data_IF_750937789123
#
_entry.id   IF_750937789123
#
_cell.length_a   1.000
_cell.length_b   1.000
_cell.length_c   1.000
_cell.angle_alpha   90.00
_cell.angle_beta   90.00
_cell.angle_gamma   90.00
#
_symmetry.space_group_name_H-M   'P 1'
#
loop_
_entity.id
_entity.type
_entity.pdbx_description
1 polymer ?
#
# COMPACT_ATOMS: atom_id res chain seq x y z
N UNK A 1 59.40 -33.91 -47.55
CA UNK A 1 57.97 -34.32 -47.94
C UNK A 1 58.15 -34.53 -49.36
N UNK A 2 59.05 -33.40 -50.54
CA UNK A 2 59.09 -33.61 -51.90
C UNK A 2 59.89 -34.86 -52.25
N UNK A 3 61.23 -35.52 -51.46
CA UNK A 3 61.65 -36.76 -51.01
C UNK A 3 60.77 -37.93 -51.86
N UNK A 4 60.05 -37.91 -50.74
CA UNK A 4 59.30 -38.72 -50.36
C UNK A 4 58.46 -38.78 -51.68
N UNK A 5 57.58 -37.76 -52.53
CA UNK A 5 57.03 -37.81 -53.25
C UNK A 5 57.74 -38.08 -54.95
N UNK A 6 58.70 -37.60 -54.76
CA UNK A 6 59.32 -37.99 -56.04
C UNK A 6 60.30 -39.45 -56.39
N UNK A 7 59.75 -40.15 -55.72
CA UNK A 7 60.80 -40.89 -55.28
C UNK A 7 60.84 -42.11 -56.64
N UNK A 8 62.48 -42.87 -56.31
CA UNK A 8 62.62 -43.51 -57.86
C UNK A 8 62.01 -44.85 -57.69
N UNK A 9 61.31 -45.42 -58.95
CA UNK A 9 60.80 -46.70 -58.69
C UNK A 9 61.86 -47.84 -57.59
N UNK A 10 61.21 -48.04 -56.60
CA UNK A 10 61.85 -49.28 -55.64
C UNK A 10 62.36 -48.71 -54.91
N UNK A 11 62.47 -47.82 -54.04
CA UNK A 11 62.65 -46.86 -52.69
C UNK A 11 61.69 -47.40 -52.12
N UNK A 12 61.71 -47.40 -50.88
CA UNK A 12 60.51 -47.81 -49.80
C UNK A 12 59.80 -46.62 -48.98
N UNK A 13 58.90 -46.41 -49.10
CA UNK A 13 58.88 -45.75 -47.62
C UNK A 13 59.50 -45.44 -46.12
N UNK A 14 59.25 -46.97 -45.75
CA UNK A 14 60.17 -47.02 -44.50
C UNK A 14 61.81 -46.66 -44.46
N UNK A 15 62.17 -46.70 -45.64
CA UNK A 15 63.90 -46.74 -45.59
C UNK A 15 63.54 -44.97 -45.57
N UNK A 16 62.99 -44.37 -46.58
CA UNK A 16 63.17 -42.42 -46.09
C UNK A 16 62.79 -41.97 -45.02
N UNK A 17 61.83 -43.15 -43.99
CA UNK A 17 61.24 -42.22 -42.60
C UNK A 17 62.58 -42.63 -42.33
N UNK A 18 63.17 -43.83 -42.58
CA UNK A 18 64.71 -44.33 -41.23
C UNK A 18 65.39 -43.24 -41.67
N UNK A 19 65.83 -42.51 -43.02
CA UNK A 19 67.16 -42.51 -43.42
C UNK A 19 67.09 -40.82 -42.70
N UNK A 20 65.55 -39.69 -42.88
CA UNK A 20 65.17 -38.84 -42.05
C UNK A 20 65.26 -38.91 -40.21
N UNK A 21 65.26 -40.00 -39.55
CA UNK A 21 64.85 -40.59 -38.38
C UNK A 21 63.63 -40.01 -37.73
N UNK A 22 62.46 -40.17 -38.82
CA UNK A 22 61.29 -39.84 -38.35
C UNK A 22 60.16 -41.36 -38.63
N UNK A 23 59.21 -41.18 -37.67
CA UNK A 23 58.53 -42.83 -37.92
C UNK A 23 58.00 -42.92 -38.90
N UNK A 24 57.46 -43.89 -39.73
CA UNK A 24 57.15 -43.90 -41.33
C UNK A 24 55.49 -43.74 -41.10
N UNK A 25 54.76 -43.84 -39.74
CA UNK A 25 53.29 -43.17 -39.39
C UNK A 25 53.34 -41.79 -39.71
N UNK A 26 54.51 -40.95 -39.26
CA UNK A 26 54.15 -39.58 -39.48
C UNK A 26 54.51 -38.93 -40.83
N UNK A 27 55.42 -39.64 -41.23
CA UNK A 27 55.89 -39.26 -43.16
C UNK A 27 54.31 -39.82 -43.84
N UNK A 28 54.07 -40.91 -43.57
CA UNK A 28 52.52 -41.67 -44.27
C UNK A 28 51.64 -40.40 -44.13
N UNK A 29 51.15 -40.05 -42.63
CA UNK A 29 50.24 -38.97 -42.37
C UNK A 29 50.46 -37.28 -42.92
N UNK A 30 52.02 -37.41 -43.09
CA UNK A 30 52.45 -36.04 -44.18
C UNK A 30 52.24 -36.20 -45.68
N UNK A 31 52.42 -37.32 -45.95
CA UNK A 31 52.00 -37.23 -47.67
C UNK A 31 50.63 -37.29 -47.54
N UNK A 32 49.50 -38.22 -47.13
CA UNK A 32 48.35 -37.86 -47.20
C UNK A 32 47.74 -36.47 -46.82
N UNK A 33 48.36 -35.70 -45.80
CA UNK A 33 48.20 -33.96 -45.85
C UNK A 33 48.27 -33.69 -46.79
N UNK A 34 49.24 -33.39 -47.25
CA UNK A 34 50.05 -32.73 -48.39
C UNK A 34 49.08 -33.03 -49.97
N UNK A 35 48.37 -34.52 -50.03
CA UNK A 35 47.34 -35.12 -51.11
C UNK A 35 46.34 -34.52 -50.84
N UNK A 36 46.04 -34.20 -50.00
CA UNK A 36 44.24 -33.33 -49.15
C UNK A 36 44.57 -31.87 -49.55
N UNK A 37 45.82 -31.33 -48.96
CA UNK A 37 46.43 -29.84 -49.35
C UNK A 37 46.15 -29.96 -51.32
N UNK A 38 46.91 -30.31 -51.90
CA UNK A 38 46.87 -30.55 -53.20
C UNK A 38 45.20 -31.24 -54.15
N UNK A 39 44.16 -31.34 -53.61
CA UNK A 39 43.14 -32.17 -54.21
C UNK A 39 43.29 -33.21 -54.16
N UNK A 40 44.36 -33.61 -54.30
CA UNK A 40 44.62 -35.55 -55.00
C UNK A 40 43.83 -36.44 -53.98
N UNK A 41 43.34 -36.41 -52.66
CA UNK A 41 42.88 -37.46 -51.80
C UNK A 41 41.83 -36.78 -51.12
N UNK A 42 40.84 -37.90 -50.25
CA UNK A 42 39.87 -37.02 -49.47
C UNK A 42 39.87 -36.42 -48.35
N UNK A 43 39.59 -35.89 -47.83
CA UNK A 43 40.10 -35.09 -46.56
C UNK A 43 39.43 -34.05 -46.85
N UNK A 44 39.35 -32.97 -45.79
CA UNK A 44 39.86 -31.57 -45.39
C UNK A 44 41.05 -30.78 -45.18
N UNK A 45 41.14 -29.66 -46.14
CA UNK A 45 42.36 -28.91 -46.26
C UNK A 45 42.33 -28.30 -44.69
N UNK A 46 43.98 -27.56 -44.66
CA UNK A 46 44.04 -26.60 -43.40
C UNK A 46 43.10 -26.03 -42.69
N UNK A 47 43.02 -25.06 -44.34
CA UNK A 47 42.37 -23.61 -44.84
C UNK A 47 40.74 -23.90 -44.49
N UNK A 48 39.95 -25.04 -45.10
CA UNK A 48 38.93 -25.32 -44.88
C UNK A 48 38.45 -26.61 -42.92
N UNK A 49 39.69 -26.76 -42.76
CA UNK A 49 39.49 -27.02 -40.88
C UNK A 49 39.50 -25.60 -40.14
N UNK A 50 40.18 -24.59 -40.36
CA UNK A 50 40.02 -23.51 -39.84
C UNK A 50 39.19 -23.07 -40.10
N UNK A 51 38.54 -22.95 -40.98
CA UNK A 51 37.23 -22.25 -41.21
C UNK A 51 36.10 -22.98 -40.80
N UNK A 52 35.86 -24.52 -40.85
CA UNK A 52 35.08 -25.45 -39.75
C UNK A 52 35.12 -25.16 -38.87
N UNK A 53 36.20 -24.71 -38.08
CA UNK A 53 36.53 -24.32 -36.56
C UNK A 53 35.76 -22.95 -36.15
N UNK A 54 36.21 -22.12 -36.76
CA UNK A 54 35.61 -20.44 -36.83
C UNK A 54 34.20 -20.51 -37.40
N UNK A 55 33.59 -21.21 -37.85
CA UNK A 55 31.71 -21.72 -38.21
C UNK A 55 31.50 -22.27 -36.84
N UNK A 56 32.19 -23.37 -36.35
CA UNK A 56 31.81 -23.95 -34.77
C UNK A 56 31.87 -22.99 -33.78
N UNK A 57 32.32 -22.30 -33.64
CA UNK A 57 32.78 -21.09 -32.41
C UNK A 57 31.77 -20.45 -32.89
N UNK A 58 31.29 -19.70 -33.78
CA UNK A 58 30.76 -18.54 -34.48
C UNK A 58 29.15 -19.48 -34.40
N UNK A 59 28.40 -20.34 -34.50
CA UNK A 59 27.66 -21.27 -34.31
C UNK A 59 27.16 -21.58 -33.06
N UNK A 60 28.09 -21.77 -31.93
CA UNK A 60 28.20 -21.53 -30.96
C UNK A 60 27.86 -20.39 -29.73
N UNK A 61 28.43 -19.21 -30.43
CA UNK A 61 28.38 -17.66 -30.12
C UNK A 61 26.93 -17.98 -30.84
N UNK A 62 26.08 -17.61 -30.70
CA UNK A 62 24.98 -17.19 -32.01
C UNK A 62 23.96 -18.28 -31.00
N UNK A 63 24.01 -19.49 -30.97
CA UNK A 63 23.03 -20.32 -30.17
C UNK A 63 23.01 -19.49 -28.78
N UNK A 64 24.18 -19.61 -27.70
CA UNK A 64 24.32 -18.83 -26.68
C UNK A 64 23.41 -17.52 -26.82
N UNK A 65 23.47 -16.57 -27.49
CA UNK A 65 23.11 -15.17 -27.57
C UNK A 65 21.35 -15.68 -27.98
N UNK A 66 21.05 -16.32 -28.66
CA UNK A 66 19.38 -16.95 -28.73
C UNK A 66 19.01 -17.46 -27.81
N UNK A 67 19.90 -17.71 -26.70
CA UNK A 67 19.36 -18.65 -25.59
C UNK A 67 18.84 -17.39 -24.54
N UNK A 68 20.03 -16.68 -24.82
CA UNK A 68 19.94 -15.36 -24.14
C UNK A 68 18.64 -14.33 -24.35
N UNK A 69 18.53 -14.47 -25.10
CA UNK A 69 17.49 -13.39 -26.07
C UNK A 69 16.28 -14.10 -25.53
N UNK A 70 16.04 -15.42 -25.60
CA UNK A 70 14.29 -16.54 -25.40
C UNK A 70 14.85 -15.81 -24.09
N UNK A 71 14.94 -16.56 -22.77
CA UNK A 71 15.13 -15.84 -21.73
C UNK A 71 14.57 -14.62 -21.29
N UNK A 72 15.78 -13.65 -22.03
CA UNK A 72 15.14 -12.46 -21.70
C UNK A 72 13.91 -11.84 -21.95
N UNK A 73 13.28 -12.29 -23.75
CA UNK A 73 12.03 -12.14 -23.62
C UNK A 73 10.64 -12.51 -22.85
N UNK A 74 11.06 -13.77 -21.74
CA UNK A 74 10.26 -14.26 -21.04
C UNK A 74 10.29 -13.35 -19.90
N UNK A 75 11.43 -13.15 -19.37
CA UNK A 75 11.05 -11.69 -18.51
C UNK A 75 10.90 -10.31 -18.59
N UNK A 76 10.66 -10.06 -20.10
CA UNK A 76 9.90 -8.80 -20.25
C UNK A 76 8.68 -8.47 -20.09
N UNK A 77 7.95 -9.91 -19.73
CA UNK A 77 6.85 -9.59 -19.72
C UNK A 77 6.13 -9.43 -18.68
N UNK A 78 7.38 -9.51 -17.83
CA UNK A 78 7.16 -8.81 -16.00
C UNK A 78 7.84 -7.43 -16.29
N UNK A 79 7.37 -6.85 -15.36
CA UNK A 79 7.12 -5.09 -15.02
C UNK A 79 8.26 -4.78 -14.43
N UNK A 80 9.24 -5.61 -14.10
CA UNK A 80 11.11 -4.99 -13.43
C UNK A 80 11.56 -5.75 -14.39
N UNK A 81 11.66 -5.36 -15.68
CA UNK A 81 12.78 -6.28 -16.63
C UNK A 81 14.44 -5.70 -15.99
N UNK A 82 14.40 -4.31 -15.76
CA UNK A 82 15.60 -3.94 -15.16
C UNK A 82 16.07 -4.32 -13.97
N UNK A 83 15.74 -4.92 -13.14
CA UNK A 83 15.72 -5.54 -12.07
C UNK A 83 16.54 -7.24 -11.92
N UNK A 84 15.53 -7.43 -13.09
CA UNK A 84 16.30 -8.74 -13.53
C UNK A 84 16.85 -9.33 -14.03
N UNK A 85 17.61 -8.34 -14.46
CA UNK A 85 18.42 -8.65 -15.61
C UNK A 85 20.16 -8.96 -14.85
N UNK A 86 20.41 -8.95 -13.80
CA UNK A 86 21.52 -9.41 -12.78
C UNK A 86 20.91 -11.14 -11.98
N UNK A 87 19.82 -11.14 -11.98
CA UNK A 87 19.08 -12.24 -11.34
C UNK A 87 19.56 -13.49 -12.68
N UNK A 88 18.60 -12.99 -13.88
CA UNK A 88 19.24 -13.51 -15.18
C UNK A 88 20.42 -14.12 -16.09
N UNK A 89 21.68 -13.15 -15.65
CA UNK A 89 22.64 -13.36 -16.01
C UNK A 89 22.90 -14.62 -15.38
N UNK A 90 23.04 -14.31 -13.71
CA UNK A 90 23.12 -15.53 -13.19
C UNK A 90 22.75 -17.39 -13.38
N UNK A 91 21.33 -17.32 -13.46
CA UNK A 91 20.83 -18.19 -14.02
C UNK A 91 21.20 -18.77 -15.14
N UNK A 92 21.62 -17.61 -16.34
CA UNK A 92 22.22 -18.09 -17.48
C UNK A 92 23.91 -18.67 -17.12
N UNK A 93 24.76 -18.00 -16.22
CA UNK A 93 26.16 -18.41 -15.75
C UNK A 93 25.85 -20.06 -15.15
N UNK A 94 24.94 -20.34 -14.45
CA UNK A 94 24.85 -22.10 -14.01
C UNK A 94 24.29 -22.61 -15.05
N UNK A 95 23.85 -22.52 -16.06
CA UNK A 95 23.68 -23.34 -17.16
C UNK A 95 24.89 -23.22 -18.06
N UNK A 96 26.00 -22.68 -18.01
CA UNK A 96 27.16 -22.90 -18.72
C UNK A 96 27.40 -21.69 -19.67
N UNK A 97 26.82 -20.47 -19.90
CA UNK A 97 26.53 -19.76 -20.54
C UNK A 97 27.66 -18.62 -20.06
N UNK A 98 28.43 -18.34 -20.92
CA UNK A 98 29.42 -17.14 -20.31
C UNK A 98 28.77 -16.01 -20.04
N UNK A 99 29.46 -15.15 -18.62
CA UNK A 99 28.73 -13.80 -18.10
C UNK A 99 29.42 -12.66 -19.33
N UNK A 100 30.72 -12.87 -20.10
CA UNK A 100 30.73 -12.27 -21.46
C UNK A 100 29.74 -12.24 -22.14
N UNK A 101 28.78 -13.35 -22.42
CA UNK A 101 28.22 -13.40 -23.54
C UNK A 101 26.88 -12.55 -23.39
N UNK A 102 25.90 -13.08 -21.65
CA UNK A 102 25.04 -12.66 -21.11
C UNK A 102 25.11 -11.30 -20.96
N UNK A 103 26.01 -10.83 -20.55
CA UNK A 103 26.48 -9.05 -20.00
C UNK A 103 26.29 -8.46 -21.21
N UNK A 104 27.10 -8.47 -22.25
CA UNK A 104 27.09 -8.25 -23.56
C UNK A 104 25.75 -7.95 -24.09
N UNK A 105 24.57 -9.28 -24.33
CA UNK A 105 23.24 -9.28 -24.78
C UNK A 105 22.19 -8.36 -24.01
N UNK A 106 22.34 -8.70 -22.65
CA UNK A 106 21.66 -7.62 -21.49
C UNK A 106 21.81 -6.06 -21.72
N UNK A 107 22.88 -5.77 -22.01
CA UNK A 107 23.51 -4.11 -21.93
C UNK A 107 24.05 -4.31 -20.59
N UNK A 108 24.62 -5.47 -19.54
CA UNK A 108 25.03 -4.73 -18.49
C UNK A 108 26.26 -4.79 -18.49
N UNK A 109 27.20 -3.66 -17.97
CA UNK A 109 28.79 -3.68 -16.91
C UNK A 109 28.92 -4.92 -16.16
N UNK A 110 29.66 -5.80 -17.31
CA UNK A 110 30.20 -7.22 -15.85
C UNK A 110 30.60 -6.50 -14.60
N UNK A 111 31.22 -5.24 -14.47
CA UNK A 111 31.52 -4.77 -12.86
C UNK A 111 30.63 -4.64 -12.37
N UNK A 112 29.14 -4.18 -12.57
CA UNK A 112 27.90 -4.09 -12.05
C UNK A 112 27.12 -5.37 -11.77
N UNK A 113 27.15 -6.90 -12.55
CA UNK A 113 26.89 -7.99 -12.45
C UNK A 113 27.53 -8.48 -10.99
N UNK A 114 29.21 -8.63 -11.49
CA UNK A 114 30.12 -8.57 -10.15
C UNK A 114 29.56 -8.18 -8.76
N UNK A 115 29.66 -6.74 -8.71
CA UNK A 115 29.09 -6.44 -7.35
C UNK A 115 27.42 -6.49 -6.99
N UNK A 116 26.81 -7.22 -7.89
CA UNK A 116 25.76 -7.20 -7.41
C UNK A 116 25.32 -8.45 -6.74
N UNK A 117 26.34 -9.53 -7.47
CA UNK A 117 26.61 -10.80 -6.96
C UNK A 117 27.20 -11.31 -5.50
N UNK A 118 28.35 -10.03 -5.37
CA UNK A 118 28.94 -9.75 -3.91
C UNK A 118 27.39 -8.97 -2.92
N UNK A 119 26.89 -8.51 -3.18
CA UNK A 119 25.97 -8.07 -2.17
C UNK A 119 24.27 -7.44 -3.35
N UNK A 120 23.80 -8.96 -2.91
CA UNK A 120 22.17 -9.22 -3.97
C UNK A 120 21.11 -8.68 -3.00
N UNK A 121 21.07 -7.97 -1.93
CA UNK A 121 20.40 -7.62 -1.42
C UNK A 121 20.68 -6.54 -0.37
N UNK A 122 20.36 -5.25 -1.09
CA UNK A 122 20.90 -3.86 -0.47
C UNK A 122 20.34 -3.30 0.56
N UNK A 123 21.04 -3.08 1.73
CA UNK A 123 20.34 -2.47 2.80
C UNK A 123 19.54 -1.17 2.21
N UNK A 124 19.31 -0.57 1.28
CA UNK A 124 17.85 0.28 0.39
C UNK A 124 16.63 -0.39 0.16
N UNK A 125 17.67 -1.87 -0.55
CA UNK A 125 16.66 -3.03 -0.80
C UNK A 125 15.13 -3.46 0.74
N UNK A 126 16.23 -3.71 1.40
CA UNK A 126 15.29 -3.93 2.95
C UNK A 126 14.44 -2.92 3.51
N UNK A 127 15.09 -1.87 3.25
CA UNK A 127 14.39 -1.07 3.65
C UNK A 127 12.91 -0.25 3.05
N UNK A 128 12.79 -0.65 1.68
CA UNK A 128 12.22 -0.59 0.50
C UNK A 128 11.09 -1.79 0.70
N UNK A 129 11.78 -3.10 1.06
CA UNK A 129 10.67 -4.15 1.37
C UNK A 129 9.48 -3.45 2.60
N UNK A 130 10.54 -2.86 3.63
CA UNK A 130 10.16 -3.03 5.09
C UNK A 130 9.00 -1.81 4.99
N UNK A 131 9.02 -1.07 4.37
CA UNK A 131 8.44 0.51 3.77
C UNK A 131 7.07 -0.33 2.75
N UNK A 132 7.54 -1.13 1.52
CA UNK A 132 6.09 -1.87 1.19
C UNK A 132 5.16 -2.41 1.99
N UNK A 133 5.99 -3.41 2.88
CA UNK A 133 5.54 -4.88 3.58
C UNK A 133 3.98 -3.54 4.89
N UNK A 134 4.89 -2.37 5.36
CA UNK A 134 3.97 -1.97 5.84
C UNK A 134 2.32 -0.78 5.48
N UNK A 135 2.78 -0.57 4.58
CA UNK A 135 1.75 0.01 3.29
C UNK A 135 0.52 -0.46 2.84
N UNK A 136 1.38 -2.36 2.51
CA UNK A 136 0.33 -3.68 2.28
C UNK A 136 -0.28 -3.44 3.07
N UNK A 137 -0.17 -4.29 4.47
CA UNK A 137 -0.23 -4.47 6.00
C UNK A 137 -1.84 -3.58 6.59
N UNK A 138 -1.36 -1.85 6.23
CA UNK A 138 -2.16 -1.14 6.30
C UNK A 138 -3.64 -0.96 4.85
N UNK A 139 -2.57 -1.23 3.93
CA UNK A 139 -4.23 -1.23 2.91
C UNK A 139 -4.79 -2.59 2.91
N UNK A 140 -4.27 -3.53 3.36
CA UNK A 140 -4.96 -4.53 3.41
C UNK A 140 -5.88 -4.68 4.64
N UNK A 141 -5.53 -3.80 6.23
CA UNK A 141 -5.98 -3.56 6.87
C UNK A 141 -7.89 -2.83 6.65
N UNK A 142 -7.11 -1.86 5.71
CA UNK A 142 -8.53 -0.78 5.36
C UNK A 142 -8.43 -0.06 4.12
N UNK A 143 -8.75 -0.86 2.95
CA UNK A 143 -8.69 -0.90 1.48
C UNK A 143 -9.48 -0.11 1.13
N UNK A 144 -10.29 0.58 1.36
CA UNK A 144 -10.72 1.83 1.45
C UNK A 144 -9.69 3.64 1.30
N UNK A 145 -8.81 3.12 1.98
CA UNK A 145 -7.96 4.56 2.49
C UNK A 145 -6.84 4.33 1.44
N UNK A 146 -6.68 6.15 0.89
CA UNK A 146 -5.50 5.91 -0.05
C UNK A 146 -4.21 6.11 0.38
N UNK A 147 -2.75 6.54 -0.47
CA UNK A 147 -1.48 6.43 0.44
C UNK A 147 -1.45 7.53 1.40
N UNK A 148 -1.98 8.69 1.45
CA UNK A 148 -2.13 9.22 2.58
C UNK A 148 -2.05 8.91 3.73
N UNK A 149 -3.37 8.10 3.91
CA UNK A 149 -3.65 7.44 5.19
C UNK A 149 -3.06 6.13 5.49
N UNK A 150 -2.39 5.45 4.41
CA UNK A 150 -1.59 4.16 4.33
C UNK A 150 -0.20 4.75 5.13
N UNK A 151 0.30 5.79 4.25
CA UNK A 151 1.42 6.64 4.77
C UNK A 151 1.78 6.61 6.39
N UNK A 152 1.04 7.05 7.05
CA UNK A 152 0.32 7.55 8.29
C UNK A 152 0.38 6.00 9.22
N UNK A 153 -0.44 5.45 8.71
CA UNK A 153 -0.21 4.30 9.42
C UNK A 153 1.06 3.37 9.20
N UNK A 154 1.69 3.84 8.50
CA UNK A 154 3.34 2.69 8.18
C UNK A 154 4.14 4.03 8.78
N UNK A 155 4.00 5.07 9.37
CA UNK A 155 4.79 5.61 9.85
C UNK A 155 4.58 5.65 11.52
N UNK A 156 3.36 5.29 11.89
CA UNK A 156 3.45 4.87 13.15
C UNK A 156 3.51 3.09 13.39
N UNK A 157 3.85 2.26 12.21
CA UNK A 157 4.30 0.88 12.33
C UNK A 157 6.21 1.19 12.55
N UNK A 158 6.87 2.33 12.70
CA UNK A 158 8.14 2.58 12.40
C UNK A 158 8.66 2.89 11.29
N UNK A 159 8.05 2.56 10.03
CA UNK A 159 8.50 2.60 8.51
C UNK A 159 8.29 4.33 8.28
N UNK A 160 9.40 5.18 8.64
CA UNK A 160 9.16 6.52 8.00
C UNK A 160 9.65 6.76 6.86
N UNK A 161 8.60 7.54 5.93
CA UNK A 161 9.27 7.56 4.61
C UNK A 161 8.42 9.32 4.35
N UNK A 162 9.06 9.51 2.64
CA UNK A 162 7.91 11.12 2.69
C UNK A 162 6.58 10.43 1.85
N UNK A 163 5.78 11.06 1.47
CA UNK A 163 4.43 10.86 1.07
C UNK A 163 4.86 10.32 -0.40
N UNK A 164 5.77 11.41 -1.01
CA UNK A 164 5.87 10.84 -2.56
C UNK A 164 6.48 9.32 -2.85
N UNK A 165 7.48 9.01 -1.90
CA UNK A 165 7.89 7.56 -1.70
C UNK A 165 6.79 6.74 -1.64
N UNK A 166 5.54 6.82 -0.69
CA UNK A 166 4.58 6.00 -0.31
C UNK A 166 3.61 6.01 -1.59
N UNK A 167 3.28 6.82 -2.18
CA UNK A 167 2.78 7.03 -3.07
C UNK A 167 3.11 6.58 -4.47
N UNK A 168 4.41 6.52 -4.53
CA UNK A 168 5.36 5.37 -5.85
C UNK A 168 5.10 4.20 -5.29
N UNK A 169 5.26 3.46 -4.20
CA UNK A 169 5.29 2.40 -3.88
C UNK A 169 3.91 1.94 -4.13
N UNK A 170 2.73 2.79 -3.21
CA UNK A 170 1.28 2.18 -3.99
C UNK A 170 1.02 1.95 -5.58
N UNK A 171 1.25 3.22 -5.78
CA UNK A 171 1.40 3.51 -7.34
C UNK A 171 2.00 2.10 -8.30
N UNK A 172 2.89 1.50 -7.52
CA UNK A 172 3.59 0.61 -8.45
C UNK A 172 2.69 -0.76 -8.46
N UNK A 173 2.41 -0.82 -6.96
CA UNK A 173 1.65 -2.14 -6.75
C UNK A 173 -0.02 -1.93 -6.86
N UNK A 174 -0.12 -1.05 -7.40
CA UNK A 174 -1.52 -0.85 -7.75
C UNK A 174 -2.42 -1.13 -6.52
N UNK A 175 -2.12 -0.40 -4.85
CA UNK A 175 -2.89 -0.02 -3.77
C UNK A 175 -3.74 1.12 -4.20
N UNK A 176 -4.66 1.00 -4.33
CA UNK A 176 -5.64 1.85 -4.80
C UNK A 176 -6.88 2.08 -3.82
N UNK A 177 -7.53 3.20 -3.31
CA UNK A 177 -8.58 2.90 -2.86
C UNK A 177 -9.55 2.33 -3.20
N UNK A 178 -10.22 1.14 -2.46
CA UNK A 178 -11.01 0.06 -3.16
C UNK A 178 -12.64 0.98 -3.47
N UNK A 179 -12.80 2.38 -3.47
CA UNK A 179 -13.95 2.95 -3.85
C UNK A 179 -13.27 4.83 -4.32
N UNK A 180 -12.11 4.53 -4.45
CA UNK A 180 -11.44 5.53 -5.42
C UNK A 180 -11.68 6.31 -6.83
N UNK A 181 -12.19 5.22 -7.56
CA UNK A 181 -12.41 5.62 -8.82
C UNK A 181 -13.51 6.27 -9.50
N UNK A 182 -14.47 5.91 -8.99
CA UNK A 182 -15.99 7.13 -9.41
C UNK A 182 -16.05 8.83 -9.04
N UNK A 183 -14.97 9.78 -9.39
CA UNK A 183 -15.66 11.24 -9.31
C UNK A 183 -17.21 10.61 -9.66
N UNK A 184 -18.57 10.52 -8.99
CA UNK A 184 -19.60 10.84 -9.19
C UNK A 184 -19.75 12.51 -8.80
N UNK A 185 -20.20 12.93 -9.83
CA UNK A 185 -20.59 14.54 -9.80
C UNK A 185 -21.50 15.34 -8.51
N UNK A 186 -21.60 14.46 -8.18
CA UNK A 186 -22.43 14.78 -6.67
C UNK A 186 -21.76 14.07 -5.72
N UNK A 187 -20.80 14.40 -4.70
CA UNK A 187 -20.54 13.93 -3.36
C UNK A 187 -19.42 12.28 -3.29
N UNK A 188 -19.49 12.26 -2.74
CA UNK A 188 -18.49 10.81 -2.16
C UNK A 188 -19.32 10.24 -2.05
N UNK A 189 -19.30 8.66 -2.81
CA UNK A 189 -20.41 7.96 -2.55
C UNK A 189 -19.79 7.25 -1.57
N UNK A 190 -20.71 6.57 0.13
CA UNK A 190 -20.32 6.10 1.41
C UNK A 190 -19.45 5.03 1.31
N UNK A 191 -18.51 4.38 1.50
CA UNK A 191 -18.58 3.40 1.34
C UNK A 191 -19.55 2.08 2.32
N UNK A 192 -19.14 0.89 2.62
CA UNK A 192 -19.94 -0.47 2.67
C UNK A 192 -19.88 0.11 4.61
N UNK A 193 -21.13 -0.54 5.31
CA UNK A 193 -20.88 -0.07 6.76
C UNK A 193 -20.26 -1.53 6.89
N UNK A 194 -19.67 -1.17 8.10
CA UNK A 194 -18.50 -2.04 8.80
C UNK A 194 -19.85 -2.30 10.35
N UNK A 195 -20.31 -1.62 11.01
CA UNK A 195 -21.19 -1.91 11.68
C UNK A 195 -22.48 -1.93 11.10
N UNK A 196 -23.73 -2.66 11.84
CA UNK A 196 -25.14 -3.30 11.90
C UNK A 196 -25.78 -1.76 12.73
N UNK A 197 -27.19 -1.34 11.37
CA UNK A 197 -27.64 -0.10 12.29
C UNK A 197 -28.58 -0.85 13.68
N UNK A 198 -27.92 -0.55 14.41
CA UNK A 198 -29.03 -0.76 15.55
C UNK A 198 -30.05 0.36 16.45
N UNK A 199 -29.69 1.27 15.37
CA UNK A 199 -31.17 2.50 15.87
C UNK A 199 -31.99 2.59 14.85
N UNK A 200 -31.92 1.56 13.41
CA UNK A 200 -33.25 1.48 12.92
C UNK A 200 -34.49 0.61 13.48
N UNK A 201 -35.19 0.92 12.91
CA UNK A 201 -36.79 -0.09 13.52
C UNK A 201 -37.72 0.27 12.53
N UNK A 202 -38.40 -0.90 11.81
CA UNK A 202 -39.22 -1.28 10.71
C UNK A 202 -40.65 -0.69 11.56
N UNK A 203 -41.06 -0.30 11.32
CA UNK A 203 -42.69 0.13 11.44
C UNK A 203 -43.74 -0.73 10.71
N UNK A 204 -44.85 -0.68 11.68
CA UNK A 204 -46.09 -1.59 10.62
C UNK A 204 -46.58 -1.32 9.66
N UNK A 205 -45.95 -0.31 9.18
CA UNK A 205 -45.72 -0.43 7.38
C UNK A 205 -44.68 -0.80 6.54
N UNK A 206 -43.85 -1.62 6.96
CA UNK A 206 -42.31 -1.90 6.63
C UNK A 206 -41.62 -0.94 6.37
N UNK A 207 -41.52 0.30 6.59
CA UNK A 207 -40.89 1.62 6.73
C UNK A 207 -40.30 1.67 7.52
N UNK A 208 -38.63 1.74 7.28
CA UNK A 208 -37.30 1.75 8.27
C UNK A 208 -37.65 3.43 8.70
N UNK A 209 -37.55 3.64 10.02
CA UNK A 209 -37.42 4.53 11.11
C UNK A 209 -35.90 4.52 12.05
N UNK A 210 -35.38 5.75 12.17
CA UNK A 210 -34.29 5.89 13.56
C UNK A 210 -34.72 5.85 14.36
N UNK A 211 -35.05 5.44 15.35
CA UNK A 211 -35.01 5.99 16.76
C UNK A 211 -33.81 6.00 17.61
N UNK A 212 -33.81 7.46 18.18
CA UNK A 212 -32.95 7.74 18.89
C UNK A 212 -33.17 7.86 20.39
N UNK A 213 -33.50 6.99 21.17
CA UNK A 213 -33.60 7.06 22.90
C UNK A 213 -33.09 6.26 23.70
N UNK A 214 -33.24 6.82 24.74
CA UNK A 214 -32.24 6.09 25.93
C UNK A 214 -32.60 6.39 27.18
N UNK A 215 -32.72 5.61 28.29
CA UNK A 215 -33.53 5.93 29.90
C UNK A 215 -32.55 6.00 30.53
N UNK A 216 -30.99 6.02 30.04
CA UNK A 216 -29.99 6.57 31.08
C UNK A 216 -28.85 6.86 30.85
N UNK A 217 -27.79 7.59 31.11
CA UNK A 217 -26.75 7.93 30.52
C UNK A 217 -25.88 6.78 30.01
N UNK A 218 -25.10 7.13 28.73
CA UNK A 218 -23.99 6.23 28.46
C UNK A 218 -24.58 4.52 27.46
N UNK A 219 -26.29 4.50 27.26
CA UNK A 219 -26.67 3.70 26.43
C UNK A 219 -26.58 3.99 24.99
N UNK A 220 -26.81 5.07 24.33
CA UNK A 220 -26.67 5.61 23.00
C UNK A 220 -26.25 6.87 23.06
N UNK A 221 -24.96 7.00 22.43
CA UNK A 221 -23.86 7.94 21.72
C UNK A 221 -24.55 8.48 20.12
N UNK A 222 -24.33 9.25 20.04
CA UNK A 222 -24.58 9.95 18.40
C UNK A 222 -23.30 10.29 18.43
N UNK A 223 -23.10 10.64 17.15
CA UNK A 223 -21.41 11.00 16.75
C UNK A 223 -21.26 11.70 15.04
N UNK A 224 -20.63 12.84 15.11
CA UNK A 224 -20.48 13.48 13.42
C UNK A 224 -19.50 14.17 13.53
N UNK A 225 -19.30 14.44 12.22
CA UNK A 225 -17.93 15.84 11.98
C UNK A 225 -18.96 16.88 10.97
N UNK A 226 -18.49 17.90 11.70
CA UNK A 226 -18.45 19.45 11.10
C UNK A 226 -17.08 20.04 10.29
N UNK A 227 -17.50 20.67 9.19
CA UNK A 227 -16.29 21.94 9.31
C UNK A 227 -16.83 22.99 8.99
N UNK A 228 -15.55 24.05 9.04
CA UNK A 228 -16.39 25.48 8.95
C UNK A 228 -14.59 26.24 8.21
N UNK A 229 -14.70 27.14 7.70
CA UNK A 229 -13.73 27.94 6.87
C UNK A 229 -12.90 29.45 7.90
N UNK A 230 -12.01 29.27 7.88
CA UNK A 230 -11.26 30.37 8.33
C UNK A 230 -10.22 30.97 7.51
N UNK A 231 -9.41 32.11 7.44
CA UNK A 231 -8.40 32.97 6.55
C UNK A 231 -7.54 31.68 6.31
N UNK A 232 -7.15 30.96 7.47
CA UNK A 232 -6.12 29.72 7.44
C UNK A 232 -6.42 28.59 7.12
N UNK A 233 -7.44 28.79 6.36
CA UNK A 233 -8.19 27.59 5.86
C UNK A 233 -9.23 26.50 6.66
N UNK A 234 -9.54 24.89 6.19
CA UNK A 234 -11.03 24.65 6.62
C UNK A 234 -10.32 24.15 8.55
N UNK A 235 -11.23 24.50 9.33
CA UNK A 235 -11.06 23.57 10.74
C UNK A 235 -12.38 22.56 11.19
N UNK A 236 -12.26 21.32 11.49
CA UNK A 236 -13.11 20.31 11.23
C UNK A 236 -13.17 19.93 12.64
N UNK A 237 -14.95 19.59 13.63
CA UNK A 237 -15.37 19.39 15.08
C UNK A 237 -15.85 18.16 14.65
N UNK A 238 -15.19 16.74 15.38
CA UNK A 238 -16.03 16.21 15.55
C UNK A 238 -16.11 16.36 17.27
N UNK A 239 -17.73 15.48 17.17
CA UNK A 239 -18.90 15.59 18.68
C UNK A 239 -19.11 13.97 18.71
N UNK A 240 -19.31 14.52 20.15
CA UNK A 240 -20.17 13.02 20.69
C UNK A 240 -21.32 13.53 21.61
N UNK A 241 -22.69 12.83 21.17
CA UNK A 241 -23.81 13.41 21.85
C UNK A 241 -24.19 12.39 22.44
N UNK A 242 -24.68 12.30 24.15
CA UNK A 242 -25.66 11.64 24.90
C UNK A 242 -26.78 11.89 24.28
N UNK A 243 -27.52 10.30 23.82
CA UNK A 243 -28.78 10.74 23.40
C UNK A 243 -29.67 11.51 24.78
N UNK A 244 -29.38 10.71 25.85
CA UNK A 244 -30.46 10.50 27.31
C UNK A 244 -30.28 12.43 27.74
N UNK A 245 -29.16 12.48 27.77
CA UNK A 245 -29.23 13.96 28.44
C UNK A 245 -29.33 14.95 27.36
N UNK A 246 -28.56 15.16 25.91
CA UNK A 246 -28.26 16.13 24.63
C UNK A 246 -26.76 16.11 24.87
N UNK A 247 -25.92 16.06 26.32
CA UNK A 247 -24.89 16.74 26.48
C UNK A 247 -23.83 16.03 25.89
N UNK A 248 -23.09 16.56 25.44
CA UNK A 248 -21.65 16.91 24.41
C UNK A 248 -20.75 16.09 25.39
N UNK A 249 -20.43 14.61 25.37
CA UNK A 249 -19.24 13.80 26.32
C UNK A 249 -18.49 13.93 25.89
N UNK A 250 -18.05 13.90 24.71
CA UNK A 250 -16.79 14.40 23.67
C UNK A 250 -16.86 15.23 22.83
N UNK A 251 -15.35 15.86 22.46
CA UNK A 251 -15.48 16.52 20.94
C UNK A 251 -13.73 16.70 20.76
N UNK A 252 -13.61 16.98 19.40
CA UNK A 252 -11.92 17.17 19.13
C UNK A 252 -12.22 18.08 17.76
N UNK A 253 -11.25 19.01 17.88
CA UNK A 253 -11.19 19.97 16.72
C UNK A 253 -9.98 20.22 16.34
N UNK A 254 -9.69 19.45 15.05
CA UNK A 254 -8.41 19.55 14.09
C UNK A 254 -8.53 20.78 12.97
N UNK A 255 -7.73 21.10 12.35
CA UNK A 255 -7.30 21.18 10.89
C UNK A 255 -7.47 20.64 9.79
N UNK A 256 -7.55 19.03 10.05
CA UNK A 256 -7.48 18.07 9.49
C UNK A 256 -8.58 17.06 9.56
N UNK A 257 -9.30 16.80 8.61
CA UNK A 257 -10.58 15.55 8.32
C UNK A 257 -9.95 13.91 8.74
N UNK A 258 -9.25 13.54 9.61
CA UNK A 258 -8.61 12.41 10.03
C UNK A 258 -9.33 11.33 10.88
N UNK A 259 -9.27 10.44 10.39
CA UNK A 259 -9.23 9.36 12.14
C UNK A 259 -9.06 9.84 12.86
N UNK A 260 -8.17 10.29 13.71
CA UNK A 260 -7.86 10.49 14.33
C UNK A 260 -8.60 11.78 15.46
N UNK A 261 -9.44 12.20 14.42
CA UNK A 261 -10.42 13.47 15.06
C UNK A 261 -11.46 12.99 15.89
N UNK A 262 -11.63 11.72 15.12
CA UNK A 262 -13.45 10.66 15.22
C UNK A 262 -12.54 10.25 16.93
N UNK A 263 -11.46 9.53 16.69
CA UNK A 263 -10.82 8.76 17.62
C UNK A 263 -10.21 9.80 18.93
N UNK A 264 -10.06 10.89 18.75
CA UNK A 264 -9.63 11.26 20.15
C UNK A 264 -10.72 12.28 20.80
N UNK A 265 -12.43 12.54 19.99
CA UNK A 265 -13.63 12.61 20.17
C UNK A 265 -13.80 11.42 21.48
N UNK A 266 -13.62 10.35 20.61
CA UNK A 266 -14.31 8.94 21.57
C UNK A 266 -13.38 9.04 23.06
N UNK A 267 -12.01 9.15 22.93
CA UNK A 267 -11.56 9.12 24.04
C UNK A 267 -11.27 10.59 25.31
N UNK A 268 -11.70 11.43 24.96
CA UNK A 268 -12.64 12.67 25.62
C UNK A 268 -13.55 12.05 26.16
N UNK A 269 -14.38 11.59 25.38
CA UNK A 269 -15.89 11.12 25.94
C UNK A 269 -15.56 10.03 26.84
N UNK A 270 -15.22 8.91 26.74
CA UNK A 270 -14.61 8.33 27.38
C UNK A 270 -13.99 8.68 29.26
N UNK A 271 -12.68 9.52 28.65
CA UNK A 271 -12.18 10.21 29.81
C UNK A 271 -13.34 10.74 30.79
N UNK A 272 -14.15 11.33 30.16
CA UNK A 272 -15.47 12.40 30.73
C UNK A 272 -16.45 11.59 31.52
N UNK A 273 -16.75 10.00 31.11
CA UNK A 273 -17.84 9.32 31.17
C UNK A 273 -17.30 8.05 32.17
N UNK A 274 -16.19 7.60 32.14
CA UNK A 274 -15.69 6.11 33.03
C UNK A 274 -16.47 5.02 32.06
N UNK A 275 -16.86 4.60 33.16
CA UNK A 275 -17.67 3.07 32.33
C UNK A 275 -18.50 3.43 31.17
N UNK A 276 -18.03 2.91 30.11
CA UNK A 276 -19.27 2.77 29.05
C UNK A 276 -19.29 1.85 28.42
N UNK A 277 -18.72 0.55 29.19
CA UNK A 277 -19.24 -0.53 28.28
C UNK A 277 -20.38 -1.15 28.11
N UNK A 278 -20.93 -1.72 26.62
CA UNK A 278 -21.72 -1.72 26.58
C UNK A 278 -22.47 -0.45 25.34
N UNK A 279 -22.17 0.70 25.64
CA UNK A 279 -22.81 1.77 24.48
C UNK A 279 -22.85 1.53 23.56
N UNK A 280 -23.60 2.12 22.77
CA UNK A 280 -23.68 2.10 21.48
C UNK A 280 -23.32 3.73 21.09
N UNK A 281 -22.64 3.51 20.04
CA UNK A 281 -22.13 4.63 19.25
C UNK A 281 -22.57 4.78 17.90
N UNK A 282 -23.47 5.71 17.37
CA UNK A 282 -23.91 5.48 16.02
C UNK A 282 -23.29 6.70 15.45
N UNK A 283 -22.83 6.21 14.04
CA UNK A 283 -22.28 7.46 13.10
C UNK A 283 -22.81 7.35 11.62
N UNK A 284 -22.72 8.32 10.97
CA UNK A 284 -22.92 7.84 9.63
C UNK A 284 -21.47 7.16 9.29
N UNK A 285 -21.86 6.57 7.48
CA UNK A 285 -20.15 6.15 6.93
C UNK A 285 -19.66 6.88 6.71
N UNK A 286 -19.20 7.98 7.31
CA UNK A 286 -17.83 8.73 6.94
C UNK A 286 -16.40 7.74 7.30
N UNK A 287 -15.39 7.90 6.17
CA UNK A 287 -14.31 6.90 6.00
C UNK A 287 -13.95 7.30 7.81
N UNK A 288 -13.43 8.38 8.60
CA UNK A 288 -13.36 8.17 10.11
C UNK A 288 -13.77 7.18 10.68
N UNK A 289 -15.02 7.31 10.78
CA UNK A 289 -16.07 6.19 11.91
C UNK A 289 -15.58 4.88 11.34
N UNK A 290 -15.22 4.57 10.21
CA UNK A 290 -15.42 3.04 9.88
C UNK A 290 -13.42 2.64 9.95
N UNK A 291 -12.74 3.59 9.97
CA UNK A 291 -11.59 3.54 9.92
C UNK A 291 -11.71 2.25 11.02
N UNK A 292 -9.93 1.29 11.21
CA UNK A 292 -9.98 0.20 11.43
C UNK A 292 -9.19 0.65 13.41
N UNK A 293 -9.07 1.86 13.31
CA UNK A 293 -8.77 2.45 14.61
C UNK A 293 -9.50 2.56 15.28
N UNK A 294 -10.60 3.86 14.74
CA UNK A 294 -11.90 3.96 15.50
C UNK A 294 -12.45 2.74 16.31
N UNK A 295 -12.86 1.70 14.88
CA UNK A 295 -13.23 0.16 15.43
C UNK A 295 -12.45 -0.13 16.70
N UNK A 296 -11.15 -0.31 16.47
CA UNK A 296 -10.50 -0.70 17.61
C UNK A 296 -10.58 0.20 18.91
N UNK A 297 -10.71 1.36 19.22
CA UNK A 297 -10.83 2.09 20.67
C UNK A 297 -12.32 1.76 20.74
N UNK A 298 -13.28 1.92 20.15
CA UNK A 298 -14.54 1.01 20.42
C UNK A 298 -14.51 -0.63 21.36
N UNK A 299 -13.85 -1.23 20.54
CA UNK A 299 -13.39 -2.79 21.25
C UNK A 299 -12.38 -2.46 22.52
N UNK A 300 -12.06 -1.76 22.43
CA UNK A 300 -10.79 -1.31 23.75
C UNK A 300 -11.58 -1.06 24.93
N UNK A 301 -12.89 0.05 24.84
CA UNK A 301 -13.60 0.09 25.68
C UNK A 301 -14.67 -0.60 25.67
N UNK A 302 -15.15 -1.71 25.33
CA UNK A 302 -16.04 -2.27 25.32
C UNK A 302 -17.56 -1.87 24.76
N UNK A 303 -17.49 -1.11 24.00
CA UNK A 303 -18.36 -0.30 23.10
C UNK A 303 -18.94 -0.93 22.06
N UNK A 304 -20.50 -1.13 21.61
CA UNK A 304 -20.76 -1.43 20.32
C UNK A 304 -21.07 -0.54 19.00
N UNK A 305 -19.94 -0.52 18.05
CA UNK A 305 -20.66 0.43 16.70
C UNK A 305 -21.84 0.40 16.38
N UNK A 306 -22.73 1.31 15.67
CA UNK A 306 -23.66 1.42 14.52
C UNK A 306 -23.80 2.59 13.95
N UNK A 307 -24.21 1.82 13.05
CA UNK A 307 -23.94 2.81 11.29
C UNK A 307 -25.32 3.12 10.63
N UNK A 308 -25.92 4.12 10.47
CA UNK A 308 -26.86 4.69 9.46
C UNK A 308 -26.70 4.29 8.15
N UNK A 309 -28.28 4.03 7.20
CA UNK A 309 -27.97 3.92 6.01
C UNK A 309 -27.62 5.35 5.03
N UNK A 310 -26.63 4.60 3.74
CA UNK A 310 -26.72 6.09 3.06
C UNK A 310 -27.77 6.83 2.73
N UNK A 311 -28.09 7.99 2.39
CA UNK A 311 -29.15 8.64 1.97
C UNK A 311 -30.89 8.95 3.01
N UNK A 312 -30.43 8.41 4.52
CA UNK A 312 -31.64 8.33 4.68
C UNK A 312 -31.61 9.99 5.51
N UNK A 313 -31.84 10.84 5.17
CA UNK A 313 -32.12 12.63 6.02
C UNK A 313 -32.29 12.78 7.16
N UNK A 314 -32.44 11.51 7.89
CA UNK A 314 -33.05 11.56 9.51
C UNK A 314 -32.15 10.30 10.25
N UNK A 315 -30.99 10.04 9.67
CA UNK A 315 -29.92 9.05 10.08
C UNK A 315 -29.42 9.53 11.44
N UNK A 316 -29.63 11.09 11.34
CA UNK A 316 -28.63 11.38 12.50
C UNK A 316 -28.85 13.00 13.01
N UNK A 317 -30.61 13.41 12.86
CA UNK A 317 -31.13 14.55 13.20
C UNK A 317 -30.92 15.45 14.82
N UNK A 318 -30.91 14.26 15.59
CA UNK A 318 -30.04 15.01 16.66
C UNK A 318 -28.68 15.88 16.67
N UNK A 319 -27.77 15.08 15.92
CA UNK A 319 -26.35 15.85 15.69
C UNK A 319 -26.82 16.78 14.51
N UNK A 320 -27.50 16.99 13.41
CA UNK A 320 -28.11 18.02 12.66
C UNK A 320 -28.33 19.19 13.44
N UNK A 321 -29.50 18.37 14.46
CA UNK A 321 -29.83 20.04 15.12
C UNK A 321 -28.54 20.83 16.10
N UNK A 322 -27.81 19.76 16.19
CA UNK A 322 -26.58 20.12 17.15
C UNK A 322 -25.95 21.49 16.46
N UNK A 323 -25.41 20.58 15.32
CA UNK A 323 -24.44 21.66 14.60
C UNK A 323 -25.30 22.48 13.91
N UNK A 324 -26.16 22.34 13.94
CA UNK A 324 -27.22 24.00 12.99
C UNK A 324 -27.30 24.96 14.56
N UNK A 325 -27.67 24.89 15.56
CA UNK A 325 -27.26 25.59 17.00
C UNK A 325 -25.69 26.53 16.74
N UNK A 326 -24.58 25.15 16.71
CA UNK A 326 -23.70 25.82 16.81
C UNK A 326 -23.28 26.54 15.06
N UNK A 327 -23.59 26.23 14.44
CA UNK A 327 -24.00 26.97 12.92
C UNK A 327 -24.22 28.70 13.06
N UNK A 328 -25.77 28.86 14.00
CA UNK A 328 -26.10 29.66 14.06
C UNK A 328 -25.42 30.69 15.17
N UNK A 329 -25.23 30.42 16.29
CA UNK A 329 -24.97 30.95 17.50
C UNK A 329 -22.93 31.07 17.26
N UNK A 330 -22.34 30.38 17.08
CA UNK A 330 -20.73 30.85 16.37
C UNK A 330 -20.19 30.74 15.38
N UNK A 331 -20.73 30.11 14.39
CA UNK A 331 -19.84 29.90 13.30
C UNK A 331 -20.31 30.78 11.75
N UNK A 332 -21.57 31.25 12.18
CA UNK A 332 -22.16 32.34 11.53
C UNK A 332 -22.11 33.93 11.99
N UNK A 333 -21.64 33.91 12.97
CA UNK A 333 -21.38 35.33 13.90
C UNK A 333 -20.17 36.33 13.30
N UNK A 334 -19.22 35.71 12.73
CA UNK A 334 -18.28 36.64 11.88
C UNK A 334 -16.92 36.02 11.19
N UNK A 335 -16.47 36.49 10.38
CA UNK A 335 -15.41 35.70 9.56
C UNK A 335 -14.38 35.85 10.63
N UNK A 336 -13.82 34.60 10.98
CA UNK A 336 -12.49 33.81 11.66
C UNK A 336 -11.80 33.77 10.80
N UNK A 337 -10.48 34.61 11.83
CA UNK A 337 -9.09 35.10 10.90
C UNK A 337 -8.62 33.64 10.82
N UNK A 338 -8.20 32.90 12.55
CA UNK A 338 -7.45 31.72 12.84
C UNK A 338 -8.39 30.90 12.96
N UNK A 339 -7.94 29.59 12.84
CA UNK A 339 -8.01 28.06 13.33
C UNK A 339 -8.37 28.31 15.04
N UNK A 340 -7.28 28.72 15.75
CA UNK A 340 -7.36 29.22 16.85
C UNK A 340 -8.63 29.52 17.64
N UNK A 341 -8.64 31.32 17.27
CA UNK A 341 -9.75 31.89 17.62
C UNK A 341 -11.21 31.32 17.41
N UNK A 342 -11.35 30.65 16.31
CA UNK A 342 -12.60 29.63 15.90
C UNK A 342 -12.47 28.51 17.03
N UNK A 343 -12.09 27.71 17.36
CA UNK A 343 -11.72 26.59 18.02
C UNK A 343 -12.13 27.66 19.92
N UNK A 344 -11.65 28.45 20.11
CA UNK A 344 -11.75 28.83 21.54
C UNK A 344 -13.34 29.29 21.45
N UNK A 345 -13.72 29.84 20.58
CA UNK A 345 -15.09 30.13 20.44
C UNK A 345 -16.19 28.71 20.45
N UNK A 346 -15.80 27.69 19.72
CA UNK A 346 -16.08 26.59 19.58
C UNK A 346 -16.76 25.84 20.91
N UNK A 347 -15.25 26.36 21.54
CA UNK A 347 -14.75 25.13 22.88
C UNK A 347 -15.75 26.15 24.37
N UNK A 348 -15.74 27.38 24.40
CA UNK A 348 -16.35 28.31 25.13
C UNK A 348 -17.96 28.07 24.98
N UNK A 349 -18.27 27.42 23.59
CA UNK A 349 -20.13 27.70 23.70
C UNK A 349 -20.18 26.44 24.34
N UNK A 350 -19.59 25.61 23.70
CA UNK A 350 -20.20 23.88 24.20
C UNK A 350 -20.33 24.21 25.57
N UNK A 351 -18.85 24.46 25.87
CA UNK A 351 -18.63 24.23 28.14
C UNK A 351 -19.57 25.21 28.37
N UNK A 352 -19.93 26.85 28.18
CA UNK A 352 -20.39 27.70 28.86
C UNK A 352 -21.73 28.02 28.50
N UNK A 353 -22.27 28.02 27.61
CA UNK A 353 -23.58 28.11 26.80
C UNK A 353 -24.29 26.61 26.67
N UNK A 354 -23.98 25.99 25.61
CA UNK A 354 -24.87 24.79 25.13
C UNK A 354 -25.08 23.91 26.78
N UNK A 355 -23.84 23.60 27.84
CA UNK A 355 -23.92 22.66 28.61
C UNK A 355 -24.52 23.24 30.03
N UNK A 356 -24.20 24.38 30.14
CA UNK A 356 -24.77 25.13 31.19
C UNK A 356 -26.09 26.30 31.38
N UNK A 357 -26.07 26.65 30.17
CA UNK A 357 -27.34 28.04 30.02
C UNK A 357 -28.37 27.38 29.20
N UNK A 358 -28.07 27.12 28.03
CA UNK A 358 -29.23 26.29 27.48
C UNK A 358 -30.31 25.53 27.72
N UNK A 359 -31.14 25.88 28.24
CA UNK A 359 -32.36 24.96 28.75
C UNK A 359 -32.64 24.43 27.08
N UNK A 360 -33.36 22.91 27.51
CA UNK A 360 -34.22 22.86 26.58
C UNK A 360 -35.47 21.54 26.97
N UNK A 361 -35.95 22.15 25.94
CA UNK A 361 -37.62 21.72 26.27
C UNK A 361 -38.41 20.39 26.91
N UNK A 362 -37.41 19.03 25.93
CA UNK A 362 -37.45 17.69 25.85
C UNK A 362 -36.75 16.98 27.30
N UNK A 363 -36.01 18.23 27.87
CA UNK A 363 -35.52 17.89 29.55
C UNK A 363 -35.87 18.39 30.39
N UNK A 364 -37.18 18.61 30.60
CA UNK A 364 -38.14 19.33 30.81
C UNK A 364 -38.04 21.13 31.28
N UNK A 365 -37.31 21.54 30.33
CA UNK A 365 -36.57 22.88 30.19
C UNK A 365 -35.30 22.91 31.86
N UNK A 366 -34.49 21.89 31.55
CA UNK A 366 -33.27 22.24 32.02
C UNK A 366 -32.12 21.55 30.93
N UNK A 367 -31.20 22.70 31.70
CA UNK A 367 -29.53 22.65 30.71
C UNK A 367 -29.33 20.96 31.09
N UNK A 368 -28.55 20.32 29.87
CA UNK A 368 -27.95 18.81 29.93
C UNK A 368 -27.91 18.36 31.50
N UNK A 369 -26.69 19.35 31.90
CA UNK A 369 -25.97 19.40 33.17
C UNK A 369 -26.99 19.07 34.33
N UNK A 370 -27.63 19.93 34.32
CA UNK A 370 -28.90 20.46 35.36
C UNK A 370 -29.92 18.56 35.36
N UNK A 371 -29.82 18.59 34.07
CA UNK A 371 -30.65 17.30 33.87
C UNK A 371 -29.84 15.62 34.41
N UNK A 372 -28.31 15.89 34.22
CA UNK A 372 -28.48 15.02 34.90
C UNK A 372 -27.76 14.61 36.11
N UNK A 373 -27.56 16.22 36.67
CA UNK A 373 -27.19 15.75 38.12
C UNK A 373 -28.51 16.00 38.99
N UNK A 374 -29.56 16.33 38.66
CA UNK A 374 -30.87 15.85 39.52
C UNK A 374 -31.11 14.41 39.60
N UNK A 375 -31.26 13.53 37.96
CA UNK A 375 -31.46 12.08 37.91
C UNK A 375 -30.48 11.49 38.93
N UNK A 376 -28.91 11.62 38.58
CA UNK A 376 -28.07 11.45 39.51
C UNK A 376 -28.80 11.39 41.58
N UNK A 377 -29.14 12.12 41.42
CA UNK A 377 -29.18 12.80 42.89
C UNK A 377 -30.74 12.09 43.49
N UNK A 378 -31.71 11.64 42.13
CA UNK A 378 -32.82 11.15 42.47
C UNK A 378 -32.54 9.39 42.75
N UNK A 379 -31.71 9.15 41.31
CA UNK A 379 -31.18 7.40 42.17
C UNK A 379 -30.40 7.41 43.44
N UNK A 380 -29.76 7.90 43.70
CA UNK A 380 -28.96 8.10 44.98
C UNK A 380 -30.26 8.20 46.63
N UNK A 381 -31.08 8.84 46.26
CA UNK A 381 -32.16 8.79 47.07
C UNK A 381 -33.27 7.82 47.63
N UNK A 382 -32.86 6.87 46.22
CA UNK A 382 -34.04 5.65 46.31
C UNK A 382 -33.37 4.47 46.19
N UNK A 383 -31.57 4.54 46.34
CA UNK A 383 -30.79 3.22 47.10
C UNK A 383 -30.68 3.54 48.45
#
# INVERSE_FOLDING_TARGET
MNVARDREPGQCITQIASDFGIAESCLRNWMRQADVEAGAGPGTTAAENAELREAKKRIRLLEQKNEVLRRAAAYLSQESAEKMRCPLDRELADDRIPVTVTCRVLKIARQQYYRWLQAPVTAANLTAAHRANALFDAHRDDPEFGYRYLHEEAAEAGQVMTGRAAWSICSQQGWWPAFGKKRAKNGKSPGPPVHEDLCAVVDEHGRTRHVFTADAPNQLWLTDITEHGTAEGKLYLCAIRDVFSGRIVGYSIDSRMKFRLAVQALENAVAMRGDVAGCVVHSDRGSQFRSRKFRRALGWHRMVGSMGRVGSSNDNAAMESFFALLQKNVLDRRSWTTREQLRIAIVTWIERTYHRRRRQARLGCLTPIEFETNMNTTVALAT
#
